data_IF_090145988971
#
_entry.id   IF_090145988971
#
_cell.length_a   1.000
_cell.length_b   1.000
_cell.length_c   1.000
_cell.angle_alpha   90.00
_cell.angle_beta   90.00
_cell.angle_gamma   90.00
#
_symmetry.space_group_name_H-M   'P 1'
#
loop_
_entity.id
_entity.type
_entity.pdbx_description
1 polymer ?
#
# COMPACT_ATOMS: atom_id res chain seq x y z
N UNK A 1 -8.67 13.74 0.52
CA UNK A 1 -8.77 13.36 -0.58
C UNK A 1 -7.52 12.10 -0.74
N UNK A 2 -8.30 10.91 -0.69
CA UNK A 2 -7.39 9.60 -0.83
C UNK A 2 -6.71 9.53 -1.84
N UNK A 3 -5.63 10.55 -1.97
CA UNK A 3 -4.41 9.90 -3.16
C UNK A 3 -4.37 8.65 -3.46
N UNK A 4 -4.91 8.75 -4.50
CA UNK A 4 -3.93 6.88 -4.91
C UNK A 4 -3.20 6.50 -5.33
N UNK A 5 -2.28 6.35 -3.81
CA UNK A 5 -0.95 5.61 -3.85
C UNK A 5 -1.03 4.58 -4.55
N UNK A 6 -0.24 4.24 -5.83
CA UNK A 6 -0.29 3.04 -6.58
C UNK A 6 0.42 2.32 -6.23
N UNK A 7 0.18 0.66 -6.40
CA UNK A 7 1.38 -0.11 -5.78
C UNK A 7 2.71 0.26 -6.31
N UNK A 8 2.86 0.35 -7.31
CA UNK A 8 4.57 0.64 -8.00
C UNK A 8 5.08 1.97 -7.06
N UNK A 9 4.22 3.39 -6.72
CA UNK A 9 4.59 4.30 -6.14
C UNK A 9 5.11 3.37 -4.32
N UNK A 10 4.16 3.02 -4.24
CA UNK A 10 4.04 2.51 -2.72
C UNK A 10 5.48 1.18 -2.72
N UNK A 11 5.88 0.63 -3.51
CA UNK A 11 7.11 -0.17 -4.01
C UNK A 11 8.30 0.32 -4.27
N UNK A 12 8.54 1.67 -4.85
CA UNK A 12 9.75 2.40 -4.85
C UNK A 12 9.96 2.84 -3.58
N UNK A 13 8.89 3.64 -2.76
CA UNK A 13 9.36 4.72 -1.33
C UNK A 13 9.68 3.29 -0.55
N UNK A 14 9.92 1.61 -0.55
CA UNK A 14 10.46 1.29 0.46
C UNK A 14 11.52 1.34 0.48
N UNK A 15 11.93 1.15 -0.58
CA UNK A 15 13.78 1.61 -0.82
C UNK A 15 14.30 3.25 -0.32
N UNK A 16 13.22 4.18 0.08
CA UNK A 16 13.81 5.17 0.21
C UNK A 16 14.62 5.35 1.72
N UNK A 17 15.52 5.95 1.62
CA UNK A 17 16.61 6.02 2.99
C UNK A 17 15.92 6.96 4.14
N UNK A 18 14.49 7.51 3.68
CA UNK A 18 14.01 8.04 4.59
C UNK A 18 12.96 6.86 5.69
N UNK A 19 13.26 6.59 7.07
CA UNK A 19 12.20 5.60 7.57
C UNK A 19 10.69 5.77 7.65
N UNK A 20 10.58 7.34 8.02
CA UNK A 20 8.93 8.00 7.81
C UNK A 20 8.08 7.55 6.61
N UNK A 21 9.52 7.56 5.53
CA UNK A 21 8.52 7.14 3.91
C UNK A 21 8.34 5.85 3.51
N UNK A 22 9.17 4.95 4.63
CA UNK A 22 9.50 3.54 4.31
C UNK A 22 8.22 3.00 5.13
N UNK A 23 8.07 3.47 6.62
CA UNK A 23 7.05 3.39 6.90
C UNK A 23 5.40 3.22 6.50
N UNK A 24 5.59 4.79 5.78
CA UNK A 24 4.05 4.79 5.32
C UNK A 24 3.89 3.94 4.31
N UNK A 25 4.97 3.76 3.19
CA UNK A 25 5.03 2.87 2.04
C UNK A 25 4.81 1.35 2.40
N UNK A 26 5.05 0.44 4.00
CA UNK A 26 5.13 -0.33 4.44
C UNK A 26 3.18 -0.72 4.58
N UNK A 27 2.55 0.58 5.30
CA UNK A 27 1.30 0.74 5.58
C UNK A 27 0.46 0.48 4.34
N UNK A 28 0.38 1.04 4.07
CA UNK A 28 -0.13 1.36 2.42
C UNK A 28 -0.09 0.01 1.73
N UNK A 29 0.84 -0.86 1.38
CA UNK A 29 0.97 -1.99 1.04
C UNK A 29 0.29 -3.25 1.79
N UNK A 30 0.61 -3.37 2.87
CA UNK A 30 -0.43 -4.08 3.23
C UNK A 30 -1.99 -3.52 3.81
N UNK A 31 -2.41 -2.26 3.53
CA UNK A 31 -3.74 -1.91 3.12
C UNK A 31 -4.06 -2.36 2.02
N UNK A 32 -3.45 -1.99 0.98
CA UNK A 32 -3.60 -2.65 -0.08
C UNK A 32 -3.76 -4.38 -0.31
N UNK A 33 -2.98 -5.12 0.57
CA UNK A 33 -3.37 -6.20 0.17
C UNK A 33 -4.55 -6.88 1.31
N UNK A 34 -4.96 -6.69 2.13
CA UNK A 34 -5.98 -6.36 3.07
C UNK A 34 -7.24 -6.31 1.96
N UNK A 35 -7.38 -5.17 1.72
CA UNK A 35 -8.50 -4.78 0.82
C UNK A 35 -8.68 -5.55 -0.45
N UNK A 36 -7.48 -5.97 -1.28
CA UNK A 36 -7.73 -6.88 -2.17
C UNK A 36 -8.19 -8.38 -1.91
N UNK A 37 -7.74 -8.66 -0.54
CA UNK A 37 -7.99 -10.29 -0.11
C UNK A 37 -9.81 -9.96 -0.09
N UNK A 38 -10.27 -8.66 0.66
CA UNK A 38 -11.59 -8.30 1.18
C UNK A 38 -12.28 -8.14 0.00
N UNK A 39 -11.69 -7.30 -1.12
CA UNK A 39 -12.29 -7.68 -2.58
C UNK A 39 -12.69 -9.09 -3.17
N UNK A 40 -12.07 -9.80 -3.09
CA UNK A 40 -11.81 -11.09 -3.62
C UNK A 40 -13.35 -12.29 -2.78
N UNK A 41 -13.14 -11.56 -1.05
CA UNK A 41 -14.21 -12.35 -0.48
C UNK A 41 -15.28 -11.62 -0.22
N UNK A 42 -15.68 -10.82 -0.94
CA UNK A 42 -16.94 -10.04 -0.93
C UNK A 42 -17.47 -10.11 -2.29
N UNK A 43 -17.30 -10.69 -3.26
CA UNK A 43 -17.31 -11.10 -4.72
C UNK A 43 -17.25 -12.13 -4.79
N UNK A 44 -17.09 -13.34 -3.95
CA UNK A 44 -16.83 -14.69 -4.30
C UNK A 44 -18.18 -15.25 -3.69
#
# INVERSE_FOLDING_TARGET
>A
MAEKIDYASAKRRLNSRNIKTRNRAKKVLHDMKRNNVKKVLVNG
#
